data_IF_360693322174
#
_entry.id   IF_360693322174
#
_cell.length_a   1.000
_cell.length_b   1.000
_cell.length_c   1.000
_cell.angle_alpha   90.00
_cell.angle_beta   90.00
_cell.angle_gamma   90.00
#
_symmetry.space_group_name_H-M   'P 1'
#
loop_
_entity.id
_entity.type
_entity.pdbx_description
1 polymer ?
#
# COMPACT_ATOMS: atom_id res chain seq x y z
N UNK A 1 36.52 -8.38 -3.36
CA UNK A 1 35.26 -9.13 -4.21
C UNK A 1 34.15 -9.59 -3.67
N UNK A 2 33.58 -8.55 -4.40
CA UNK A 2 31.95 -8.78 -3.64
C UNK A 2 31.05 -10.09 -4.18
N UNK A 3 31.35 -11.13 -3.88
CA UNK A 3 30.83 -12.78 -3.87
C UNK A 3 30.45 -13.21 -2.57
N UNK A 4 28.93 -12.85 -2.26
CA UNK A 4 27.71 -13.65 -1.38
C UNK A 4 27.02 -12.65 -1.21
N UNK A 5 26.19 -11.97 -1.35
CA UNK A 5 24.60 -11.00 -1.36
C UNK A 5 23.85 -11.85 -2.23
N UNK A 6 22.89 -12.50 -1.61
CA UNK A 6 21.84 -13.07 -2.42
C UNK A 6 21.00 -12.03 -3.12
N UNK A 7 20.23 -12.38 -4.47
CA UNK A 7 19.51 -11.49 -5.31
C UNK A 7 18.72 -11.00 -4.15
N UNK A 8 18.26 -9.90 -4.00
CA UNK A 8 17.02 -9.27 -3.71
C UNK A 8 16.22 -8.55 -4.75
N UNK A 9 14.57 -8.70 -4.81
CA UNK A 9 13.84 -8.14 -5.91
C UNK A 9 12.44 -8.25 -4.73
N UNK A 10 11.65 -6.97 -5.51
CA UNK A 10 10.90 -7.07 -4.50
C UNK A 10 9.65 -5.82 -5.08
N UNK A 11 8.60 -5.59 -5.01
CA UNK A 11 7.67 -4.34 -5.94
C UNK A 11 7.60 -3.13 -4.40
N UNK A 12 8.15 -2.39 -4.27
CA UNK A 12 7.87 -1.30 -3.57
C UNK A 12 6.54 -0.45 -3.52
N UNK A 13 5.57 -0.62 -4.84
CA UNK A 13 4.78 -0.18 -5.25
C UNK A 13 4.21 -0.67 -4.29
N UNK A 14 3.79 -2.30 -4.31
CA UNK A 14 2.59 -3.53 -4.11
C UNK A 14 2.76 -3.51 -1.79
N UNK A 15 4.38 -3.22 -2.07
CA UNK A 15 4.17 -3.09 -0.37
C UNK A 15 3.51 -1.49 -0.05
N UNK A 16 3.68 -0.96 -0.38
CA UNK A 16 3.56 0.47 -0.41
C UNK A 16 1.89 0.44 -0.35
N UNK A 17 1.36 -0.05 -1.37
CA UNK A 17 -0.33 -0.13 -1.45
C UNK A 17 -0.96 -1.29 -0.22
N UNK A 18 -0.19 -1.90 0.44
CA UNK A 18 -0.86 -3.09 1.23
C UNK A 18 -0.79 -2.10 2.35
N UNK A 19 0.43 -1.30 2.73
CA UNK A 19 0.48 -0.72 3.49
C UNK A 19 -0.48 0.49 3.85
N UNK A 20 -0.31 0.57 2.86
CA UNK A 20 -1.66 2.03 2.75
C UNK A 20 -2.81 1.85 3.28
N UNK A 21 -3.58 0.46 3.11
CA UNK A 21 -4.68 0.16 3.68
C UNK A 21 -4.90 0.24 4.45
N UNK A 22 -3.58 -0.67 5.69
CA UNK A 22 -3.57 -0.72 7.04
C UNK A 22 -3.13 1.01 7.87
N UNK A 23 -3.02 1.87 7.03
CA UNK A 23 -2.55 3.00 7.09
C UNK A 23 -4.41 3.62 7.44
N UNK A 24 -5.63 3.34 6.57
CA UNK A 24 -6.65 3.89 7.00
C UNK A 24 -6.95 3.44 8.28
N UNK A 25 -6.71 2.18 8.93
CA UNK A 25 -7.32 1.71 10.21
C UNK A 25 -6.14 2.46 10.97
N UNK A 26 -5.21 3.21 11.32
CA UNK A 26 -4.01 3.59 11.84
C UNK A 26 -4.82 4.92 12.88
N UNK A 27 -4.13 5.05 14.03
CA UNK A 27 -3.97 6.43 14.52
C UNK A 27 -3.10 6.57 15.45
N UNK A 28 -2.95 8.22 15.72
CA UNK A 28 -1.84 8.63 16.81
C UNK A 28 -0.48 8.21 16.07
N UNK A 29 0.49 7.89 17.10
CA UNK A 29 1.82 7.32 16.71
C UNK A 29 1.93 6.46 15.65
N UNK A 30 1.08 5.56 15.70
CA UNK A 30 1.48 4.24 14.74
C UNK A 30 0.78 5.08 13.20
N UNK A 31 0.10 5.80 13.04
CA UNK A 31 -0.64 6.29 11.60
C UNK A 31 0.68 7.41 11.29
N UNK A 32 1.77 8.21 12.15
CA UNK A 32 2.20 9.02 11.64
C UNK A 32 3.75 8.27 11.68
N UNK A 33 4.23 6.99 12.24
CA UNK A 33 4.95 6.67 11.90
C UNK A 33 5.05 6.03 10.71
N UNK A 34 3.94 5.25 10.08
CA UNK A 34 3.77 4.61 9.20
C UNK A 34 3.44 5.83 7.42
N UNK A 35 2.84 6.85 7.92
CA UNK A 35 2.43 7.66 6.86
C UNK A 35 4.34 8.66 6.50
N UNK A 36 5.42 9.11 7.43
CA UNK A 36 6.78 9.08 7.47
C UNK A 36 7.60 7.87 6.85
N UNK A 37 7.24 6.76 6.86
CA UNK A 37 7.68 5.54 6.72
C UNK A 37 7.41 4.89 5.25
N UNK A 38 6.69 5.71 4.62
CA UNK A 38 5.93 5.39 3.37
C UNK A 38 5.91 6.81 2.45
N UNK A 39 6.70 7.72 2.90
CA UNK A 39 6.76 9.04 2.29
C UNK A 39 5.52 10.25 2.05
N UNK A 40 4.39 10.28 2.70
CA UNK A 40 3.49 10.36 2.86
C UNK A 40 3.29 11.38 3.69
N UNK A 41 3.79 11.76 4.44
CA UNK A 41 3.46 12.94 5.46
C UNK A 41 3.46 14.23 4.35
N UNK A 42 2.41 14.89 5.46
CA UNK A 42 1.96 15.84 4.62
C UNK A 42 0.95 15.94 3.73
N UNK A 43 0.37 14.75 3.50
CA UNK A 43 -1.21 14.52 2.52
C UNK A 43 -2.15 13.98 3.60
N UNK A 44 -3.35 14.64 3.53
CA UNK A 44 -4.58 14.16 3.66
C UNK A 44 -4.90 12.75 3.73
N UNK A 45 -5.55 11.86 4.69
CA UNK A 45 -5.86 10.69 4.16
C UNK A 45 -6.65 10.34 2.51
N UNK A 46 -7.61 11.14 2.33
CA UNK A 46 -8.63 11.43 1.35
C UNK A 46 -7.48 11.77 0.07
N UNK A 47 -6.30 12.24 0.60
CA UNK A 47 -5.16 12.38 -1.05
C UNK A 47 -4.67 11.30 -0.60
N UNK A 48 -4.44 10.77 -0.03
CA UNK A 48 -3.28 9.49 -0.37
C UNK A 48 -4.17 7.99 -0.70
N UNK A 49 -5.87 7.94 -0.15
CA UNK A 49 -6.67 6.70 -0.84
C UNK A 49 -6.99 7.39 -2.51
N UNK A 50 -7.19 8.74 -2.47
CA UNK A 50 -7.11 8.95 -4.04
C UNK A 50 -6.24 8.63 -4.78
N UNK A 51 -4.92 8.84 -4.53
CA UNK A 51 -3.32 8.79 -4.78
C UNK A 51 -3.71 7.37 -5.73
N UNK A 52 -3.49 6.82 -4.50
CA UNK A 52 -3.37 5.29 -4.62
C UNK A 52 -4.63 4.35 -5.58
N UNK A 53 -5.80 4.85 -5.58
CA UNK A 53 -6.90 4.38 -6.47
C UNK A 53 -6.19 4.80 -7.95
N UNK A 54 -6.40 6.21 -8.09
CA UNK A 54 -6.05 6.70 -9.45
C UNK A 54 -4.44 5.96 -10.40
N UNK A 55 -3.73 5.56 -9.08
CA UNK A 55 -2.47 4.82 -9.81
C UNK A 55 -3.07 3.48 -10.22
N UNK A 56 -3.94 2.85 -9.56
CA UNK A 56 -4.45 1.20 -9.84
C UNK A 56 -4.84 1.55 -10.89
N UNK A 57 -5.72 2.24 -11.09
CA UNK A 57 -6.49 2.45 -12.31
C UNK A 57 -5.90 2.83 -13.95
N UNK A 58 -5.30 3.77 -13.84
CA UNK A 58 -3.66 4.04 -14.73
C UNK A 58 -3.02 2.83 -14.83
N UNK A 59 -2.53 2.28 -13.88
CA UNK A 59 -1.53 1.13 -13.88
C UNK A 59 -2.14 0.01 -14.59
N UNK A 60 -3.26 -0.41 -14.11
CA UNK A 60 -4.03 -1.81 -15.42
C UNK A 60 -4.41 -1.66 -16.15
N UNK A 61 -4.74 -0.53 -16.63
CA UNK A 61 -5.20 0.07 -18.02
C UNK A 61 -4.11 0.66 -19.15
N UNK A 62 -2.98 1.31 -18.76
CA UNK A 62 -2.03 1.90 -19.22
C UNK A 62 -1.54 1.59 -20.76
N UNK A 63 -1.42 0.02 -20.37
CA UNK A 63 -1.06 -0.69 -22.06
C UNK A 63 -1.19 -1.91 -21.96
N UNK A 64 -2.36 -2.38 -22.83
CA UNK A 64 -3.01 -3.66 -23.09
C UNK A 64 -2.41 -4.49 -23.60
N UNK A 65 -0.85 -4.49 -24.17
CA UNK A 65 -0.04 -5.61 -24.50
C UNK A 65 0.58 -5.81 -23.04
N UNK A 66 0.25 -5.77 -22.04
CA UNK A 66 1.03 -5.42 -20.43
C UNK A 66 -0.03 -6.07 -19.54
N UNK A 67 0.22 -7.47 -18.88
CA UNK A 67 -0.28 -8.03 -18.06
C UNK A 67 0.63 -7.57 -16.65
N UNK A 68 -0.84 -6.36 -16.14
CA UNK A 68 0.06 -5.81 -14.75
C UNK A 68 -2.01 -5.59 -14.08
N UNK A 69 -1.62 -7.19 -12.92
CA UNK A 69 -2.40 -7.18 -11.78
C UNK A 69 -2.03 -6.33 -10.97
N UNK A 70 -2.73 -5.93 -10.01
CA UNK A 70 -2.82 -6.06 -8.33
C UNK A 70 -3.87 -6.42 -7.62
N UNK A 71 -3.02 -7.54 -6.41
CA UNK A 71 -4.17 -8.25 -5.53
C UNK A 71 -3.82 -8.09 -4.26
N UNK A 72 -4.30 -7.41 -3.38
CA UNK A 72 -4.70 -6.67 -1.81
C UNK A 72 -5.50 -7.21 -1.12
N UNK A 73 -5.14 -8.00 -0.08
CA UNK A 73 -6.09 -8.90 0.71
C UNK A 73 -6.21 -8.17 2.30
N UNK A 74 -7.06 -8.28 2.91
CA UNK A 74 -7.04 -8.10 4.08
C UNK A 74 -8.03 -8.97 5.42
N UNK A 75 -7.57 -9.85 6.34
CA UNK A 75 -7.79 -11.00 7.14
C UNK A 75 -7.68 -10.55 8.42
N UNK A 76 -9.16 -10.57 8.99
CA UNK A 76 -9.29 -10.15 10.20
C UNK A 76 -9.20 -11.31 11.57
N UNK A 77 -9.30 -11.18 12.43
CA UNK A 77 -9.43 -12.64 13.69
C UNK A 77 -11.10 -12.95 13.49
N UNK A 78 -11.06 -14.15 13.19
CA UNK A 78 -12.51 -14.84 13.40
C UNK A 78 -13.35 -14.07 14.69
N UNK A 79 -13.99 -13.35 14.65
CA UNK A 79 -14.99 -13.10 15.56
C UNK A 79 -14.50 -11.40 16.12
N UNK A 80 -13.53 -10.83 14.78
CA UNK A 80 -13.27 -10.02 15.33
C UNK A 80 -13.46 -8.90 14.23
N UNK A 81 -14.63 -8.56 13.61
CA UNK A 81 -14.90 -8.01 12.20
C UNK A 81 -14.16 -6.42 12.29
N UNK A 82 -14.03 -6.25 11.18
CA UNK A 82 -13.55 -4.60 10.68
C UNK A 82 -14.88 -3.83 11.22
N UNK A 83 -14.13 -2.54 11.73
CA UNK A 83 -15.20 -1.54 11.36
C UNK A 83 -15.72 -1.07 9.98
N UNK A 84 -17.36 -0.89 10.08
CA UNK A 84 -17.68 -0.29 8.78
C UNK A 84 -16.94 0.95 7.76
N UNK A 85 -16.28 1.66 8.50
CA UNK A 85 -15.69 3.03 8.55
C UNK A 85 -14.69 2.57 7.32
N UNK A 86 -13.76 1.47 7.89
CA UNK A 86 -12.48 0.61 7.28
C UNK A 86 -13.17 0.01 5.75
#
# INVERSE_FOLDING_TARGET
>A
AAEDEPNVFLSPLSASMALGMALVGADGDAYDAMQSTLGLAGLTEEEVQTSYRDLIDLLVTLDPAVEFDIANSAWAKLGIPFHDAY
#
